data_IF_603698389130
#
_entry.id   IF_603698389130
#
_cell.length_a   1.000
_cell.length_b   1.000
_cell.length_c   1.000
_cell.angle_alpha   90.00
_cell.angle_beta   90.00
_cell.angle_gamma   90.00
#
_symmetry.space_group_name_H-M   'P 1'
#
loop_
_entity.id
_entity.type
_entity.pdbx_description
1 polymer ?
#
# COMPACT_ATOMS: atom_id res chain seq x y z
N UNK A 1 24.32 14.08 0.92
CA UNK A 1 22.61 14.12 1.34
C UNK A 1 21.91 14.78 -0.21
N UNK A 2 21.59 14.40 -0.81
CA UNK A 2 20.48 15.29 -2.53
C UNK A 2 19.42 15.32 -1.17
N UNK A 3 19.35 16.96 -0.23
CA UNK A 3 17.86 17.01 -0.74
C UNK A 3 16.92 17.20 -1.54
N UNK A 4 15.68 17.34 -1.16
CA UNK A 4 14.73 17.13 -2.64
C UNK A 4 14.14 18.92 -2.62
N UNK A 5 14.82 19.83 -1.95
CA UNK A 5 15.11 20.99 -2.31
C UNK A 5 15.31 21.67 -3.86
N UNK A 6 15.85 20.40 -4.46
CA UNK A 6 16.15 20.95 -6.41
C UNK A 6 14.91 20.15 -6.94
N UNK A 7 13.73 19.79 -6.89
CA UNK A 7 12.78 18.75 -7.57
C UNK A 7 12.33 19.71 -8.99
N UNK A 8 12.47 20.08 -9.77
CA UNK A 8 12.41 20.82 -11.15
C UNK A 8 10.84 20.47 -11.07
N UNK A 9 9.76 19.41 -10.09
CA UNK A 9 8.51 19.46 -10.77
C UNK A 9 8.36 18.04 -11.89
N UNK A 10 9.53 17.99 -12.36
CA UNK A 10 9.71 16.67 -13.58
C UNK A 10 10.18 15.66 -12.99
N UNK A 11 9.98 14.62 -12.80
CA UNK A 11 10.76 13.58 -12.17
C UNK A 11 11.65 13.26 -12.86
N UNK A 12 13.27 12.97 -12.50
CA UNK A 12 14.11 13.12 -12.61
C UNK A 12 14.02 11.68 -14.31
N UNK A 13 14.58 12.39 -15.30
CA UNK A 13 14.73 11.36 -16.63
C UNK A 13 16.28 10.76 -16.17
N UNK A 14 16.23 9.86 -15.40
CA UNK A 14 17.15 8.90 -15.19
C UNK A 14 16.67 7.43 -16.34
N UNK A 15 16.78 7.47 -16.92
CA UNK A 15 16.49 6.40 -17.99
C UNK A 15 17.23 5.31 -16.95
N UNK A 16 16.13 4.63 -15.98
CA UNK A 16 17.05 3.44 -15.12
C UNK A 16 17.28 2.21 -16.01
N UNK A 17 18.47 1.68 -15.59
CA UNK A 17 19.07 0.63 -15.90
C UNK A 17 17.52 -0.18 -16.63
N UNK A 18 17.54 -0.13 -17.76
CA UNK A 18 16.29 -1.34 -17.96
C UNK A 18 15.25 -2.31 -17.79
N UNK A 19 14.44 -2.23 -16.98
CA UNK A 19 13.44 -3.19 -16.38
C UNK A 19 13.75 -4.57 -17.32
N UNK A 20 13.96 -5.23 -16.39
CA UNK A 20 14.27 -6.94 -16.83
C UNK A 20 13.00 -7.59 -17.73
N UNK A 21 13.32 -8.21 -18.69
CA UNK A 21 12.53 -9.38 -18.97
C UNK A 21 11.77 -9.51 -18.00
N UNK A 22 12.12 -10.63 -16.62
CA UNK A 22 11.64 -11.54 -15.41
C UNK A 22 10.89 -10.27 -14.66
N UNK A 23 11.28 -8.98 -14.52
CA UNK A 23 10.63 -8.24 -13.72
C UNK A 23 9.48 -7.75 -14.54
N UNK A 24 9.08 -7.87 -16.13
CA UNK A 24 7.95 -7.95 -16.33
C UNK A 24 7.17 -8.17 -16.04
N UNK A 25 7.87 -9.49 -16.54
CA UNK A 25 6.93 -11.05 -16.18
C UNK A 25 6.31 -10.88 -14.63
N UNK A 26 6.83 -10.62 -13.37
CA UNK A 26 6.67 -10.70 -12.52
C UNK A 26 5.53 -9.75 -12.08
N UNK A 27 5.36 -8.84 -12.48
CA UNK A 27 4.81 -7.31 -12.61
C UNK A 27 3.33 -7.60 -12.84
N UNK A 28 3.76 -8.01 -14.38
CA UNK A 28 2.34 -8.94 -15.42
C UNK A 28 1.66 -9.66 -14.36
N UNK A 29 2.33 -10.56 -13.71
CA UNK A 29 1.90 -11.75 -12.75
C UNK A 29 1.15 -11.06 -11.43
N UNK A 30 1.66 -10.35 -10.84
CA UNK A 30 0.78 -9.46 -9.71
C UNK A 30 0.25 -8.93 -10.15
N UNK A 31 -0.29 -7.99 -11.35
CA UNK A 31 -1.69 -7.55 -12.09
C UNK A 31 -2.79 -8.77 -12.53
N UNK A 32 -2.09 -10.09 -13.30
CA UNK A 32 -3.12 -10.56 -13.57
C UNK A 32 -3.74 -11.92 -12.51
N UNK A 33 -3.44 -12.01 -11.48
CA UNK A 33 -3.28 -12.63 -9.95
C UNK A 33 -4.08 -11.56 -9.59
N UNK A 34 -3.94 -10.05 -9.05
CA UNK A 34 -4.92 -9.55 -8.30
C UNK A 34 -6.48 -9.22 -9.12
N UNK A 35 -6.13 -9.22 -10.68
CA UNK A 35 -7.38 -9.36 -11.38
C UNK A 35 -8.43 -10.84 -11.25
N UNK A 36 -7.61 -11.63 -10.78
CA UNK A 36 -8.40 -13.08 -10.85
C UNK A 36 -9.02 -13.27 -9.63
N UNK A 37 -8.02 -12.68 -8.74
CA UNK A 37 -8.98 -12.50 -7.30
C UNK A 37 -10.36 -11.35 -7.46
N UNK A 38 -9.93 -10.48 -7.84
CA UNK A 38 -11.25 -9.86 -7.90
C UNK A 38 -12.40 -10.72 -8.98
N UNK A 39 -12.43 -11.37 -10.01
CA UNK A 39 -13.26 -12.25 -10.93
C UNK A 39 -13.76 -13.54 -9.49
N UNK A 40 -12.81 -14.40 -8.77
CA UNK A 40 -13.16 -15.19 -7.88
C UNK A 40 -14.08 -14.26 -6.59
N UNK A 41 -13.65 -13.40 -6.45
CA UNK A 41 -14.41 -12.51 -5.20
C UNK A 41 -15.80 -12.64 -5.79
N UNK A 42 -15.91 -11.95 -6.95
CA UNK A 42 -17.63 -11.75 -7.71
C UNK A 42 -18.27 -13.37 -7.73
N UNK A 43 -17.21 -14.41 -7.86
CA UNK A 43 -18.08 -15.58 -7.91
C UNK A 43 -19.22 -16.31 -6.72
N UNK A 44 -17.93 -15.60 -5.75
CA UNK A 44 -18.12 -16.37 -4.15
C UNK A 44 -18.75 -14.99 -3.55
N UNK A 45 -19.29 -14.47 -3.49
CA UNK A 45 -20.37 -13.26 -3.61
C UNK A 45 -21.47 -14.11 -3.88
N UNK A 46 -21.65 -14.48 -5.46
CA UNK A 46 -22.60 -15.22 -5.92
C UNK A 46 -23.09 -16.07 -5.05
N UNK A 47 -22.62 -16.98 -4.76
CA UNK A 47 -22.52 -18.17 -3.71
C UNK A 47 -22.67 -17.96 -2.52
N UNK A 48 -23.04 -16.42 -2.12
CA UNK A 48 -22.93 -16.52 -0.48
C UNK A 48 -22.13 -16.55 0.27
N UNK A 49 -20.57 -16.57 -0.43
CA UNK A 49 -19.43 -17.11 0.35
C UNK A 49 -18.18 -16.10 0.43
N UNK A 50 -18.70 -15.01 -0.36
CA UNK A 50 -18.18 -13.30 0.11
C UNK A 50 -19.08 -12.75 0.36
N UNK A 51 -18.81 -11.64 1.79
CA UNK A 51 -19.69 -11.07 2.50
C UNK A 51 -19.36 -9.19 2.05
N UNK A 52 -18.13 -9.33 1.83
CA UNK A 52 -17.79 -7.85 1.53
C UNK A 52 -16.34 -7.50 0.67
N UNK A 53 -17.11 -7.57 -0.59
CA UNK A 53 -16.33 -7.05 -1.56
C UNK A 53 -15.63 -6.05 -2.49
N UNK A 54 -14.43 -5.56 -2.24
CA UNK A 54 -14.46 -4.31 -2.84
C UNK A 54 -12.65 -4.60 -3.95
N UNK A 55 -13.02 -4.63 -5.28
CA UNK A 55 -12.05 -5.14 -6.19
C UNK A 55 -10.84 -3.91 -6.27
N UNK A 56 -9.51 -4.16 -6.49
CA UNK A 56 -8.41 -3.37 -7.06
C UNK A 56 -8.51 -3.07 -8.69
N UNK A 57 -9.40 -3.78 -9.44
CA UNK A 57 -9.71 -3.18 -10.81
C UNK A 57 -9.37 -1.69 -11.01
N UNK A 58 -8.46 -1.93 -12.10
CA UNK A 58 -8.29 -0.65 -12.63
C UNK A 58 -7.22 0.00 -11.74
N UNK A 59 -6.30 -0.26 -10.40
CA UNK A 59 -5.30 0.18 -9.81
C UNK A 59 -4.39 -1.33 -10.05
N UNK A 60 -3.99 -1.95 -10.79
CA UNK A 60 -2.61 -2.72 -10.90
C UNK A 60 -1.82 -3.03 -10.79
N UNK A 61 -1.13 -1.62 -11.27
CA UNK A 61 -0.09 -0.76 -11.73
C UNK A 61 0.44 -0.18 -10.61
N UNK A 62 0.03 0.02 -9.08
CA UNK A 62 0.11 -0.38 -7.95
C UNK A 62 1.31 -1.59 -7.45
N UNK A 63 1.25 -2.78 -8.26
CA UNK A 63 2.11 -3.76 -8.07
C UNK A 63 3.83 -3.17 -8.18
N UNK A 64 3.86 -2.54 -9.16
CA UNK A 64 5.41 -1.51 -9.20
C UNK A 64 5.82 -0.61 -8.44
N UNK A 65 4.93 -0.27 -7.60
CA UNK A 65 5.01 0.28 -6.51
C UNK A 65 5.90 -0.59 -5.58
N UNK A 66 4.87 -1.51 -4.80
CA UNK A 66 5.68 -2.68 -4.51
C UNK A 66 6.68 -3.10 -4.93
N UNK A 67 6.96 -3.58 -5.62
CA UNK A 67 8.51 -3.84 -6.47
C UNK A 67 9.66 -2.87 -6.63
N UNK A 68 9.30 -1.47 -6.62
CA UNK A 68 10.32 -0.39 -6.11
C UNK A 68 10.50 -0.45 -4.37
N UNK A 69 9.90 -1.39 -3.76
CA UNK A 69 10.28 -1.25 -2.48
C UNK A 69 11.24 -2.40 -1.97
N UNK A 70 11.45 -2.56 -0.80
CA UNK A 70 11.55 -3.32 0.16
C UNK A 70 11.15 -4.39 0.95
N UNK A 71 10.78 -5.81 0.98
CA UNK A 71 9.67 -6.54 1.55
C UNK A 71 9.80 -5.81 3.02
N UNK A 72 11.12 -5.16 3.79
CA UNK A 72 10.97 -4.58 5.21
C UNK A 72 10.47 -2.96 5.04
N UNK A 73 10.24 -2.53 3.97
CA UNK A 73 10.19 -1.18 4.07
C UNK A 73 8.29 -1.16 4.51
N UNK A 74 8.09 -0.57 5.56
CA UNK A 74 6.17 -1.04 6.00
C UNK A 74 5.17 -0.21 5.18
N UNK A 75 4.42 -0.79 4.43
CA UNK A 75 3.19 -0.31 4.16
C UNK A 75 1.55 -0.56 4.68
N UNK A 76 1.11 0.66 4.60
CA UNK A 76 -0.24 1.15 5.12
C UNK A 76 -0.85 1.33 3.62
N UNK A 77 -1.97 0.32 3.57
CA UNK A 77 -2.71 0.40 2.03
C UNK A 77 -3.62 0.90 1.78
N UNK A 78 -3.96 1.59 0.99
CA UNK A 78 -5.53 1.55 0.62
C UNK A 78 -6.00 0.43 -0.02
N UNK A 79 -7.54 0.70 0.26
CA UNK A 79 -8.14 -0.94 0.07
C UNK A 79 -8.36 -1.61 -1.53
N UNK A 80 -7.85 -1.15 -2.28
CA UNK A 80 -7.59 -0.91 -3.76
C UNK A 80 -6.12 -1.79 -3.89
N UNK A 81 -5.69 -2.19 -2.84
CA UNK A 81 -4.25 -2.25 -3.15
C UNK A 81 -3.72 -4.00 -3.50
N UNK A 82 -4.68 -4.71 -3.90
CA UNK A 82 -4.34 -6.10 -4.23
C UNK A 82 -3.24 -6.60 -4.90
N UNK A 83 -3.40 -5.76 -6.08
CA UNK A 83 -1.45 -6.36 -6.84
C UNK A 83 -0.15 -5.77 -6.36
N UNK A 84 -0.64 -4.95 -5.25
CA UNK A 84 0.21 -4.21 -4.38
C UNK A 84 0.86 -5.59 -3.29
N UNK A 85 0.00 -5.93 -2.66
CA UNK A 85 0.21 -7.03 -1.95
C UNK A 85 0.18 -8.43 -2.66
N UNK A 86 -0.09 -8.84 -4.02
CA UNK A 86 1.01 -9.79 -4.54
C UNK A 86 2.47 -10.17 -4.91
N UNK A 87 2.66 -8.74 -5.35
CA UNK A 87 4.14 -8.38 -6.00
C UNK A 87 4.83 -8.30 -4.48
N UNK A 88 4.47 -7.74 -2.98
CA UNK A 88 4.98 -7.82 -2.06
C UNK A 88 5.02 -8.87 -1.32
N UNK A 89 4.10 -10.06 -1.34
CA UNK A 89 3.93 -11.37 -1.76
C UNK A 89 5.27 -12.37 -2.42
N UNK A 90 5.35 -11.82 -3.82
CA UNK A 90 6.66 -12.29 -4.26
C UNK A 90 8.37 -12.62 -4.22
N UNK A 91 8.25 -11.19 -3.34
CA UNK A 91 9.06 -10.90 -3.04
C UNK A 91 10.20 -11.83 -1.69
N UNK A 92 9.07 -12.98 -1.23
CA UNK A 92 9.72 -13.41 -0.41
C UNK A 92 8.64 -14.63 0.72
N UNK A 93 9.49 -16.03 1.28
CA UNK A 93 8.33 -16.68 1.27
C UNK A 93 7.25 -16.32 2.55
N UNK A 94 6.30 -17.28 2.84
CA UNK A 94 5.45 -16.89 4.03
C UNK A 94 3.90 -16.12 3.46
N UNK A 95 3.58 -16.10 2.45
CA UNK A 95 2.31 -15.84 2.27
C UNK A 95 1.95 -16.46 1.08
N UNK A 96 0.33 -16.66 1.23
CA UNK A 96 -0.11 -17.42 -0.42
C UNK A 96 -1.12 -16.37 -0.63
N UNK A 97 -0.80 -15.61 -1.84
CA UNK A 97 -1.20 -14.07 -1.71
C UNK A 97 -2.85 -14.01 -2.19
N UNK A 98 -3.10 -15.10 -3.27
CA UNK A 98 -4.67 -15.09 -3.61
C UNK A 98 -5.15 -16.14 -2.57
N UNK A 99 -4.84 -17.07 -1.28
CA UNK A 99 -5.58 -17.07 -0.99
C UNK A 99 -5.73 -16.13 0.43
N UNK A 100 -4.51 -15.66 1.09
CA UNK A 100 -4.98 -14.65 1.60
C UNK A 100 -6.03 -13.62 1.66
N UNK A 101 -5.68 -12.76 0.23
CA UNK A 101 -6.93 -11.99 0.23
C UNK A 101 -7.76 -12.91 -0.15
N UNK A 102 -8.72 -13.89 -0.42
CA UNK A 102 -9.90 -14.33 -0.59
C UNK A 102 -9.93 -14.89 0.95
N UNK A 103 -9.47 -15.08 1.75
CA UNK A 103 -9.56 -15.69 3.08
C UNK A 103 -10.33 -14.23 4.03
N UNK A 104 -9.67 -13.24 3.60
CA UNK A 104 -10.14 -11.49 4.49
C UNK A 104 -11.84 -11.45 3.32
N UNK A 105 -11.69 -11.34 2.45
CA UNK A 105 -13.09 -11.08 1.40
C UNK A 105 -13.74 -12.20 2.22
N UNK A 106 -14.02 -13.58 2.53
CA UNK A 106 -14.48 -14.63 3.12
C UNK A 106 -14.50 -14.26 4.51
N UNK A 107 -14.23 -13.70 5.11
CA UNK A 107 -14.21 -13.27 6.93
C UNK A 107 -14.07 -14.88 7.12
N UNK A 108 -12.83 -15.64 6.78
CA UNK A 108 -12.28 -16.86 6.90
C UNK A 108 -11.37 -17.00 8.28
N UNK A 109 -11.78 -17.58 9.64
CA UNK A 109 -10.83 -17.54 10.24
C UNK A 109 -9.63 -17.74 10.13
N UNK A 110 -9.02 -18.15 9.31
CA UNK A 110 -7.50 -18.09 7.88
C UNK A 110 -7.36 -17.01 7.91
N UNK A 111 -8.04 -15.70 7.54
CA UNK A 111 -7.47 -14.67 7.58
C UNK A 111 -5.93 -14.21 8.22
N UNK A 112 -5.20 -14.45 7.75
CA UNK A 112 -3.42 -13.63 8.40
C UNK A 112 -3.28 -12.18 9.37
N UNK A 113 -4.14 -12.05 8.97
CA UNK A 113 -4.45 -10.36 9.80
C UNK A 113 -5.43 -9.75 10.76
N UNK A 114 -6.77 -10.67 9.96
CA UNK A 114 -8.19 -9.98 10.76
C UNK A 114 -8.50 -11.46 11.48
N UNK A 115 -7.99 -12.60 11.18
CA UNK A 115 -9.31 -13.50 11.73
C UNK A 115 -10.17 -13.48 11.55
N UNK A 116 -10.81 -12.92 10.56
CA UNK A 116 -12.10 -13.17 9.73
C UNK A 116 -13.30 -11.98 9.84
N UNK A 117 -12.26 -11.00 11.19
CA UNK A 117 -13.12 -10.15 11.87
C UNK A 117 -13.54 -8.76 11.45
N UNK A 118 -12.38 -8.71 10.02
CA UNK A 118 -12.40 -7.54 9.05
C UNK A 118 -12.55 -7.89 7.59
N UNK A 119 -12.30 -7.25 6.39
CA UNK A 119 -12.45 -7.30 5.28
C UNK A 119 -10.77 -6.03 5.52
N UNK A 120 -9.90 -6.30 5.35
CA UNK A 120 -8.75 -5.42 5.36
C UNK A 120 -7.39 -6.35 4.44
N UNK A 121 -6.66 -5.60 4.00
CA UNK A 121 -4.94 -5.72 3.34
C UNK A 121 -4.58 -5.22 4.51
N UNK A 122 -3.06 -6.51 4.85
CA UNK A 122 -3.04 -6.86 5.69
C UNK A 122 -2.10 -8.31 5.82
N UNK A 123 -0.72 -8.25 6.15
CA UNK A 123 0.04 -9.36 6.90
C UNK A 123 1.25 -8.92 7.73
N UNK A 124 1.30 -9.81 8.50
CA UNK A 124 2.60 -9.38 9.62
C UNK A 124 3.67 -9.93 9.23
N UNK A 125 4.00 -10.91 7.83
CA UNK A 125 5.31 -10.97 7.36
C UNK A 125 5.37 -10.86 6.03
N UNK A 126 4.15 -9.66 5.68
CA UNK A 126 4.73 -9.02 4.40
C UNK A 126 5.19 -7.34 5.06
N UNK A 127 5.06 -7.00 5.69
CA UNK A 127 4.91 -5.64 6.35
C UNK A 127 3.96 -4.77 6.02
N UNK A 128 3.13 -5.11 5.54
CA UNK A 128 1.90 -4.72 5.15
C UNK A 128 0.95 -4.53 6.87
N UNK A 129 0.57 -3.41 7.25
CA UNK A 129 -0.16 -2.81 8.42
C UNK A 129 -1.65 -2.70 8.22
N UNK A 130 -2.15 -3.30 8.96
CA UNK A 130 -3.60 -3.24 9.04
C UNK A 130 -4.21 -1.84 9.13
N UNK A 131 -5.31 -1.32 8.43
CA UNK A 131 -5.51 -0.45 8.80
C UNK A 131 -7.21 -0.29 8.90
N UNK A 132 -8.00 0.84 9.16
CA UNK A 132 -9.46 0.54 9.30
C UNK A 132 -10.25 0.94 8.05
N UNK A 133 -11.37 0.75 7.91
CA UNK A 133 -12.47 1.41 6.89
C UNK A 133 -12.15 2.83 6.65
N UNK A 134 -12.32 3.36 7.71
CA UNK A 134 -11.60 5.57 7.40
C UNK A 134 -10.46 5.52 6.57
N UNK A 135 -10.85 6.22 5.63
CA UNK A 135 -10.44 7.03 4.67
C UNK A 135 -9.36 7.60 5.47
N UNK A 136 -8.30 7.45 4.74
CA UNK A 136 -7.35 8.27 4.97
C UNK A 136 -6.77 8.55 6.69
N UNK A 137 -7.39 7.54 7.22
CA UNK A 137 -6.88 7.52 8.69
C UNK A 137 -5.26 7.34 9.04
N UNK A 138 -5.25 6.32 8.13
CA UNK A 138 -3.62 5.46 7.99
C UNK A 138 -2.71 6.65 7.55
N UNK A 139 -3.35 7.78 7.21
CA UNK A 139 -1.80 8.52 7.31
C UNK A 139 -1.14 9.13 7.75
N UNK A 140 -1.52 9.89 9.28
CA UNK A 140 -1.22 10.28 10.51
C UNK A 140 -0.10 8.66 11.05
N UNK A 141 -0.43 7.97 11.43
CA UNK A 141 0.40 6.73 11.73
C UNK A 141 1.61 6.69 10.82
N UNK A 142 1.16 6.79 9.13
CA UNK A 142 2.51 6.77 8.55
C UNK A 142 3.45 7.85 8.40
N UNK A 143 2.89 9.10 8.81
CA UNK A 143 4.10 10.26 8.74
C UNK A 143 4.13 9.85 10.48
N UNK A 144 3.69 9.40 11.49
CA UNK A 144 4.82 9.19 12.72
C UNK A 144 5.76 8.11 12.48
N UNK A 145 5.28 6.88 12.11
CA UNK A 145 5.99 5.62 11.57
C UNK A 145 7.37 6.44 10.97
N UNK A 146 7.35 7.27 9.49
CA UNK A 146 8.28 7.77 9.42
C UNK A 146 9.28 8.48 9.92
N UNK A 147 8.52 9.29 10.56
CA UNK A 147 9.21 10.42 11.94
C UNK A 147 10.36 10.05 13.12
N UNK A 148 9.95 8.79 13.34
CA UNK A 148 10.37 7.70 13.93
C UNK A 148 11.55 6.71 14.15
N UNK A 149 11.78 6.41 12.20
CA UNK A 149 12.62 5.26 12.16
C UNK A 149 13.92 5.77 11.93
N UNK A 150 14.89 7.27 11.50
CA UNK A 150 15.68 7.77 11.60
C UNK A 150 16.57 8.11 13.22
N UNK A 151 15.11 8.23 14.02
CA UNK A 151 15.23 8.89 15.61
C UNK A 151 15.44 7.38 16.75
N UNK A 152 15.02 6.47 16.45
CA UNK A 152 15.25 5.46 17.43
C UNK A 152 14.48 5.73 18.96
N UNK A 153 13.92 6.69 18.65
CA UNK A 153 12.87 7.20 20.05
C UNK A 153 11.97 5.43 20.66
N UNK A 154 11.75 4.84 19.88
CA UNK A 154 11.24 3.11 20.13
C UNK A 154 11.42 2.75 19.47
N UNK A 155 11.81 1.03 19.87
CA UNK A 155 12.63 0.25 19.41
C UNK A 155 11.35 -0.33 18.12
N UNK A 156 11.49 -0.29 17.09
CA UNK A 156 11.30 -1.15 15.76
C UNK A 156 11.57 -1.91 15.02
N UNK A 157 10.82 -2.80 14.33
CA UNK A 157 11.20 -3.84 13.72
C UNK A 157 11.93 -3.64 12.39
N UNK A 158 12.02 -1.70 11.96
CA UNK A 158 12.18 -1.54 10.37
C UNK A 158 13.18 -0.79 10.75
N UNK A 159 14.35 -1.62 9.32
CA UNK A 159 15.43 -1.26 9.21
C UNK A 159 15.59 0.50 9.20
N UNK A 160 17.02 1.21 9.58
CA UNK A 160 16.96 2.72 9.65
C UNK A 160 16.92 3.04 8.57
N UNK A 161 17.24 2.60 7.77
CA UNK A 161 17.18 3.42 6.08
C UNK A 161 15.62 2.79 5.75
N UNK A 162 14.57 2.31 5.81
CA UNK A 162 13.24 1.97 5.62
C UNK A 162 12.55 3.03 5.24
N UNK A 163 11.60 3.26 3.74
CA UNK A 163 10.64 4.17 3.69
C UNK A 163 9.30 3.35 4.10
N UNK A 164 8.60 4.46 4.86
CA UNK A 164 6.61 4.27 4.93
C UNK A 164 6.37 4.56 3.57
N UNK A 165 5.62 3.38 3.10
CA UNK A 165 4.62 3.68 2.25
C UNK A 165 3.41 3.53 2.53
N UNK A 166 2.43 5.27 2.34
CA UNK A 166 0.87 5.00 2.75
C UNK A 166 0.65 5.07 1.11
N UNK A 167 -0.07 4.73 0.83
CA UNK A 167 -1.40 4.87 -0.73
C UNK A 167 -2.91 5.28 -0.06
N UNK A 168 -3.56 6.10 -1.26
CA UNK A 168 -4.64 6.77 -0.78
C UNK A 168 -5.56 6.30 -2.17
N UNK A 169 -6.69 6.50 -2.07
CA UNK A 169 -7.70 6.76 -3.57
C UNK A 169 -7.42 8.91 -3.21
N UNK A 170 -7.74 9.46 -4.27
CA UNK A 170 -7.96 10.80 -4.40
C UNK A 170 -9.13 10.95 -3.77
N UNK A 171 -10.33 10.68 -3.55
CA UNK A 171 -11.19 10.57 -2.76
C UNK A 171 -10.98 11.51 -1.40
N UNK A 172 -9.83 10.78 -0.89
CA UNK A 172 -9.45 10.76 0.47
C UNK A 172 -8.83 11.89 0.62
N UNK A 173 -7.93 12.68 -0.26
CA UNK A 173 -7.83 13.95 -0.09
C UNK A 173 -8.29 14.91 0.81
N UNK A 174 -9.46 14.79 0.34
CA UNK A 174 -10.43 15.99 1.13
C UNK A 174 -11.02 15.03 2.49
N UNK A 175 -10.69 14.81 3.40
CA UNK A 175 -10.50 14.13 4.25
C UNK A 175 -9.69 14.70 5.24
N UNK A 176 -9.71 15.49 6.61
CA UNK A 176 -9.38 16.10 7.43
C UNK A 176 -7.78 15.50 7.58
N UNK A 177 -8.09 14.08 8.28
CA UNK A 177 -6.49 13.72 8.68
C UNK A 177 -5.82 13.11 7.43
N UNK A 178 -5.79 13.33 6.29
CA UNK A 178 -5.04 13.65 4.97
C UNK A 178 -4.30 14.89 5.23
N UNK A 179 -5.06 16.37 4.84
CA UNK A 179 -4.46 17.39 5.15
C UNK A 179 -3.47 17.84 6.11
N UNK A 180 -3.82 17.34 7.21
CA UNK A 180 -3.43 17.39 8.68
C UNK A 180 -1.94 16.40 8.25
N UNK A 181 -1.86 15.15 8.02
CA UNK A 181 -0.93 14.55 7.65
C UNK A 181 0.53 14.98 6.68
N UNK A 182 -0.24 14.98 5.57
CA UNK A 182 0.58 16.13 4.23
C UNK A 182 1.40 17.25 5.15
N UNK A 183 0.33 18.39 5.85
CA UNK A 183 0.77 19.29 6.28
C UNK A 183 2.17 19.22 7.65
N UNK A 184 1.96 18.41 8.16
CA UNK A 184 2.91 17.84 9.29
C UNK A 184 4.16 17.24 8.43
N UNK A 185 4.16 16.06 7.45
CA UNK A 185 5.18 16.10 6.73
C UNK A 185 5.89 17.39 6.71
N UNK A 186 5.25 18.13 5.21
CA UNK A 186 6.04 19.15 5.00
C UNK A 186 6.54 20.30 5.59
N UNK A 187 5.74 20.24 6.98
CA UNK A 187 6.36 21.07 8.11
C UNK A 187 7.62 20.33 8.87
N UNK A 188 7.60 19.09 9.16
CA UNK A 188 8.78 18.45 9.68
C UNK A 188 10.15 18.40 8.16
N UNK A 189 9.70 18.75 7.12
CA UNK A 189 10.40 18.51 6.06
C UNK A 189 11.26 19.90 5.97
N UNK A 190 10.36 21.19 6.28
CA UNK A 190 10.74 22.38 6.41
C UNK A 190 12.01 22.82 7.39
N UNK A 191 11.59 21.97 8.62
CA UNK A 191 12.11 22.01 9.67
C UNK A 191 13.86 21.37 9.31
N UNK A 192 13.44 20.77 8.44
CA UNK A 192 14.86 19.92 8.16
C UNK A 192 14.78 18.40 9.43
N UNK A 193 13.40 18.46 9.52
CA UNK A 193 13.33 16.86 10.03
C UNK A 193 13.51 15.75 8.96
N UNK A 194 14.16 14.32 9.10
CA UNK A 194 13.85 13.18 7.87
C UNK A 194 12.69 12.66 8.36
N UNK A 195 11.70 12.83 7.23
CA UNK A 195 10.73 11.90 6.83
C UNK A 195 10.54 10.77 6.20
N UNK A 196 11.17 10.01 6.17
CA UNK A 196 10.90 9.16 4.65
C UNK A 196 9.42 8.17 4.45
N UNK A 197 9.20 9.01 3.91
CA UNK A 197 6.93 8.62 4.04
C UNK A 197 7.36 9.14 2.08
N UNK A 198 7.16 7.80 1.53
CA UNK A 198 6.19 7.78 0.04
C UNK A 198 4.53 7.90 -0.19
N UNK A 199 4.31 9.18 -0.33
CA UNK A 199 2.60 9.00 -0.25
C UNK A 199 2.03 8.48 -1.51
N UNK A 200 1.61 7.64 -1.80
CA UNK A 200 0.81 6.76 -3.04
C UNK A 200 -0.26 7.66 -3.14
N UNK A 201 -0.73 8.61 -4.17
CA UNK A 201 -2.77 8.76 -4.49
C UNK A 201 -2.96 8.08 -5.76
N UNK A 202 -3.76 6.93 -5.90
CA UNK A 202 -4.40 6.46 -6.69
C UNK A 202 -5.82 7.17 -7.36
N UNK A 203 -5.04 7.81 -8.42
CA UNK A 203 -6.33 9.05 -8.70
C UNK A 203 -6.78 8.03 -10.03
N UNK A 204 -8.14 7.96 -9.96
CA UNK A 204 -9.18 7.53 -11.09
C UNK A 204 -10.01 8.22 -11.04
N UNK A 205 -10.06 9.92 -10.53
CA UNK A 205 -10.95 10.70 -10.74
C UNK A 205 -12.56 10.69 -10.37
N UNK A 206 -12.90 9.75 -9.24
CA UNK A 206 -14.36 9.37 -8.89
C UNK A 206 -13.95 8.63 -7.41
N UNK A 207 -14.45 9.19 -6.40
CA UNK A 207 -15.09 8.70 -5.18
C UNK A 207 -16.43 8.35 -5.15
N UNK A 208 -16.78 7.04 -5.31
CA UNK A 208 -17.84 6.30 -5.56
C UNK A 208 -18.54 6.42 -6.30
N UNK A 209 -19.47 7.48 -5.99
CA UNK A 209 -19.98 8.32 -7.18
C UNK A 209 -20.21 9.91 -7.71
N UNK A 210 -18.88 10.44 -6.79
CA UNK A 210 -18.49 11.71 -6.63
C UNK A 210 -17.16 11.58 -7.72
N UNK A 211 -17.26 13.05 -8.86
CA UNK A 211 -16.16 12.84 -9.99
C UNK A 211 -15.16 13.79 -9.40
#
# INVERSE_FOLDING_TARGET
>A
MDTLTNWSGQPPRARGQGVSAPELQDLFDAQVSSRHVDFAARELQQQGRAFYTIGSAGHEANAAVAMALRPSDPALLHYRSGAFYVARAMQGPGSTPVEDLLASLMSSTKDPISGGRHKVIGHPKLTILPQTSTIASHLPRAVGMAFTIDRRVVETPWPEDAVVVASIGDASLNHSTALGALNAAGYLTHQGAPVPLLTVCEDNGIGISVP
#
